data_IF_975489967316
#
_entry.id   IF_975489967316
#
_cell.length_a   1.000
_cell.length_b   1.000
_cell.length_c   1.000
_cell.angle_alpha   90.00
_cell.angle_beta   90.00
_cell.angle_gamma   90.00
#
_symmetry.space_group_name_H-M   'P 1'
#
loop_
_entity.id
_entity.type
_entity.pdbx_description
1 polymer ?
#
# COMPACT_ATOMS: atom_id res chain seq x y z
N UNK A 1 -18.68 3.79 -7.33
CA UNK A 1 -17.26 3.36 -7.36
C UNK A 1 -16.46 3.26 -6.62
N UNK A 2 -16.39 4.78 -6.37
CA UNK A 2 -14.91 4.27 -4.82
C UNK A 2 -15.34 3.66 -4.18
N UNK A 3 -16.11 3.08 -3.05
CA UNK A 3 -16.27 2.40 -2.17
C UNK A 3 -15.49 0.94 -3.15
N UNK A 4 -15.93 0.30 -3.81
CA UNK A 4 -15.50 -0.59 -4.03
C UNK A 4 -14.13 -0.75 -4.71
N UNK A 5 -13.49 0.29 -5.52
CA UNK A 5 -12.05 0.50 -5.12
C UNK A 5 -11.19 0.20 -4.26
N UNK A 6 -11.73 1.40 -3.05
CA UNK A 6 -11.21 0.93 -2.00
C UNK A 6 -10.99 -0.40 -1.10
N UNK A 7 -12.22 -0.64 -1.36
CA UNK A 7 -12.28 -1.87 -0.57
C UNK A 7 -11.35 -3.21 -0.95
N UNK A 8 -11.02 -2.87 -2.50
CA UNK A 8 -10.35 -4.15 -3.13
C UNK A 8 -9.06 -3.59 -2.67
N UNK A 9 -8.36 -2.54 -2.77
CA UNK A 9 -7.43 -2.20 -2.17
C UNK A 9 -7.18 -2.50 -1.13
N UNK A 10 -7.84 -2.22 0.00
CA UNK A 10 -8.06 -2.34 1.20
C UNK A 10 -7.50 -4.12 1.07
N UNK A 11 -8.40 -5.06 0.45
CA UNK A 11 -8.35 -6.36 0.42
C UNK A 11 -6.83 -7.02 0.42
N UNK A 12 -6.39 -6.33 -1.28
CA UNK A 12 -5.04 -6.39 -1.83
C UNK A 12 -3.83 -6.21 -0.63
N UNK A 13 -3.89 -4.78 0.28
CA UNK A 13 -2.90 -4.70 1.00
C UNK A 13 -2.80 -5.53 2.47
N UNK A 14 -4.28 -6.25 2.47
CA UNK A 14 -4.59 -6.86 3.70
C UNK A 14 -3.73 -7.84 3.08
N UNK A 15 -3.63 -8.91 2.42
CA UNK A 15 -3.44 -10.62 2.17
C UNK A 15 -2.25 -10.13 1.44
N UNK A 16 -1.10 -9.03 0.89
CA UNK A 16 -0.37 -8.49 0.56
C UNK A 16 0.85 -8.68 2.07
N UNK A 17 0.33 -7.62 2.79
CA UNK A 17 0.83 -7.24 4.24
C UNK A 17 1.06 -8.39 5.12
N UNK A 18 0.45 -9.62 4.91
CA UNK A 18 0.13 -10.89 5.27
C UNK A 18 1.64 -11.76 4.77
N UNK A 19 1.65 -11.52 3.30
CA UNK A 19 2.47 -12.39 2.84
C UNK A 19 4.10 -12.35 3.48
N UNK A 20 4.00 -10.76 3.44
CA UNK A 20 5.54 -10.13 3.49
C UNK A 20 6.07 -10.41 4.93
N UNK A 21 4.93 -10.69 6.10
CA UNK A 21 5.23 -10.51 7.29
C UNK A 21 5.25 -11.52 7.56
N UNK A 22 7.04 -11.80 8.78
CA UNK A 22 6.92 -13.00 9.10
C UNK A 22 6.17 -13.37 10.44
N UNK A 23 5.59 -12.09 10.91
CA UNK A 23 4.79 -12.86 11.92
C UNK A 23 3.32 -12.99 11.86
N UNK A 24 2.42 -13.59 12.74
CA UNK A 24 0.94 -13.48 12.20
C UNK A 24 -0.05 -13.28 12.87
N UNK A 25 -0.21 -11.77 13.22
CA UNK A 25 -1.13 -11.22 14.39
C UNK A 25 -2.34 -11.13 14.03
N UNK A 26 -2.79 -12.78 14.10
CA UNK A 26 -4.25 -12.88 13.60
C UNK A 26 -5.56 -12.52 14.52
N UNK A 27 -5.12 -11.34 15.27
CA UNK A 27 -5.99 -10.62 15.52
C UNK A 27 -6.25 -9.26 15.16
N UNK A 28 -5.24 -8.35 14.23
CA UNK A 28 -5.15 -7.40 13.65
C UNK A 28 -5.53 -8.10 12.37
N UNK A 29 -5.47 -9.42 11.65
CA UNK A 29 -6.35 -9.70 10.30
C UNK A 29 -7.76 -9.89 10.95
N UNK A 30 -7.92 -10.23 11.55
CA UNK A 30 -9.50 -10.29 11.99
C UNK A 30 -10.28 -8.63 12.25
N UNK A 31 -9.26 -7.96 12.77
CA UNK A 31 -9.87 -6.51 12.64
C UNK A 31 -9.93 -5.88 11.81
N UNK A 32 -9.08 -6.40 10.84
CA UNK A 32 -8.99 -5.68 9.32
C UNK A 32 -9.82 -6.22 9.16
N UNK A 33 -10.89 -7.57 8.60
CA UNK A 33 -12.04 -8.10 7.66
C UNK A 33 -13.53 -7.57 8.43
N UNK A 34 -13.35 -7.28 9.70
CA UNK A 34 -14.81 -6.25 10.45
C UNK A 34 -14.24 -5.27 9.83
N UNK A 35 -13.12 -4.47 10.11
CA UNK A 35 -12.82 -3.44 9.67
C UNK A 35 -13.30 -2.67 7.64
N UNK A 36 -12.83 -3.89 7.57
CA UNK A 36 -12.95 -3.43 5.92
C UNK A 36 -14.22 -2.83 5.20
N UNK A 37 -15.33 -3.56 5.43
CA UNK A 37 -16.74 -2.88 4.73
C UNK A 37 -16.88 -1.76 5.39
N UNK A 38 -16.74 -1.58 6.43
CA UNK A 38 -16.87 0.06 7.09
C UNK A 38 -16.19 1.16 6.81
N UNK A 39 -14.67 0.58 6.76
CA UNK A 39 -13.52 2.24 6.71
C UNK A 39 -12.34 1.68 6.20
N UNK A 40 -12.26 0.81 4.48
CA UNK A 40 -11.41 0.42 3.87
C UNK A 40 -9.80 1.40 3.83
N UNK A 41 -10.36 2.64 3.30
CA UNK A 41 -9.01 3.51 3.05
C UNK A 41 -8.08 3.57 4.52
N UNK A 42 -8.91 3.06 5.94
CA UNK A 42 -7.72 3.34 6.99
C UNK A 42 -7.22 1.70 7.09
N UNK A 43 -8.34 0.74 6.87
CA UNK A 43 -7.48 -0.50 6.63
C UNK A 43 -6.15 -0.60 5.44
N UNK A 44 -6.13 -0.13 4.66
CA UNK A 44 -5.40 0.22 3.39
C UNK A 44 -4.01 1.07 4.29
N UNK A 45 -4.43 2.28 4.82
CA UNK A 45 -3.11 3.19 5.06
C UNK A 45 -2.55 2.30 6.50
N UNK A 46 -3.13 1.46 7.30
CA UNK A 46 -2.54 0.77 8.23
C UNK A 46 -1.62 -0.33 7.69
N UNK A 47 -1.93 -0.99 6.70
CA UNK A 47 -1.19 -2.51 6.46
C UNK A 47 -0.33 -1.74 5.07
N UNK A 48 -0.64 -0.42 4.59
CA UNK A 48 0.61 -0.53 3.68
C UNK A 48 1.65 0.37 4.83
N UNK A 49 1.40 1.20 5.83
CA UNK A 49 2.22 1.49 7.17
C UNK A 49 3.36 0.42 7.25
N UNK A 50 2.34 -0.49 7.67
CA UNK A 50 3.60 -1.59 8.11
C UNK A 50 4.70 -2.38 7.28
N UNK A 51 3.47 -2.55 6.02
CA UNK A 51 4.67 -2.79 4.65
C UNK A 51 5.95 -1.86 4.81
N UNK A 52 5.94 -0.68 4.75
CA UNK A 52 6.82 0.59 4.66
C UNK A 52 7.86 -0.20 6.09
N UNK A 53 7.23 0.34 6.79
CA UNK A 53 8.45 0.01 7.76
C UNK A 53 8.91 -1.89 7.98
N UNK A 54 8.38 -2.37 7.53
CA UNK A 54 9.02 -3.88 7.23
C UNK A 54 10.07 -4.00 6.09
N UNK A 55 9.65 -3.33 4.92
CA UNK A 55 10.61 -3.24 3.58
C UNK A 55 11.44 -1.93 4.14
N UNK A 56 11.65 -0.90 4.95
CA UNK A 56 12.91 0.19 5.60
C UNK A 56 13.40 -1.07 6.41
N UNK A 57 12.93 -2.02 7.35
CA UNK A 57 13.51 -2.84 8.13
C UNK A 57 14.81 -3.68 7.27
N UNK A 58 14.33 -4.20 6.39
CA UNK A 58 14.98 -5.82 5.25
C UNK A 58 16.04 -4.24 4.84
N UNK A 59 15.47 -3.46 3.92
CA UNK A 59 16.72 -2.84 3.46
C UNK A 59 17.85 -2.07 4.22
N UNK A 60 17.46 -2.11 5.32
CA UNK A 60 18.82 -1.81 6.21
C UNK A 60 19.24 -2.58 6.45
N UNK A 61 19.36 -4.10 6.72
CA UNK A 61 19.83 -5.08 6.74
C UNK A 61 20.07 -5.42 5.24
N UNK A 62 19.95 -5.10 4.31
CA UNK A 62 20.24 -5.55 2.93
C UNK A 62 20.68 -4.42 2.10
N UNK A 63 21.64 -4.59 1.70
CA UNK A 63 21.97 -3.60 0.61
C UNK A 63 21.00 -3.30 -0.73
N UNK A 64 21.10 -4.64 -0.99
CA UNK A 64 20.36 -4.96 -2.66
C UNK A 64 19.00 -4.85 -2.41
N UNK A 65 18.16 -4.61 -1.21
CA UNK A 65 16.64 -3.82 -1.29
C UNK A 65 16.68 -2.35 -1.73
N UNK A 66 17.74 -1.73 -1.00
CA UNK A 66 17.57 -0.43 -1.08
C UNK A 66 17.40 0.43 -2.04
N UNK A 67 17.58 -0.20 -3.22
CA UNK A 67 16.98 0.40 -4.88
C UNK A 67 15.22 0.46 -4.60
N UNK A 68 15.16 -0.78 -4.52
CA UNK A 68 13.95 -1.80 -4.60
C UNK A 68 13.10 -0.51 -3.51
N UNK A 69 13.34 -0.45 -2.22
CA UNK A 69 12.56 0.24 -1.27
C UNK A 69 12.35 1.86 -1.54
N UNK A 70 13.39 2.25 -2.28
CA UNK A 70 13.52 3.82 -2.29
C UNK A 70 11.97 4.09 -3.39
N UNK A 71 12.45 2.82 -4.50
CA UNK A 71 11.19 3.35 -5.51
C UNK A 71 10.21 2.87 -5.10
N UNK A 72 9.91 1.97 -3.89
CA UNK A 72 8.65 1.84 -3.14
C UNK A 72 8.20 2.79 -2.34
N UNK A 73 9.08 3.42 -1.49
CA UNK A 73 8.49 5.13 -0.90
C UNK A 73 8.36 6.17 -1.60
N UNK A 74 8.91 6.53 -3.39
CA UNK A 74 8.93 7.65 -4.15
C UNK A 74 8.01 7.57 -4.95
N UNK A 75 7.39 6.23 -5.11
CA UNK A 75 5.66 6.37 -5.45
C UNK A 75 4.99 6.06 -4.60
N UNK A 76 5.05 5.50 -3.47
CA UNK A 76 3.55 5.83 -2.58
C UNK A 76 4.03 7.52 -2.04
N UNK A 77 4.49 7.76 -2.26
CA UNK A 77 4.58 9.38 -1.50
C UNK A 77 3.89 10.13 -2.78
N UNK A 78 4.50 9.75 -4.36
CA UNK A 78 3.67 10.29 -5.46
C UNK A 78 2.42 9.96 -5.44
N UNK A 79 1.88 8.74 -5.19
CA UNK A 79 0.83 7.79 -5.28
C UNK A 79 -0.38 8.85 -4.13
N UNK A 80 0.06 8.58 -3.01
CA UNK A 80 -0.72 9.71 -2.06
C UNK A 80 -1.01 11.19 -1.86
N UNK A 81 0.30 11.77 -2.79
CA UNK A 81 -0.13 12.77 -3.44
C UNK A 81 -1.39 12.98 -4.34
N UNK A 82 -0.70 11.85 -5.26
CA UNK A 82 -1.68 11.96 -6.62
C UNK A 82 -3.44 11.53 -6.02
N UNK A 83 -3.90 11.08 -4.74
CA UNK A 83 -4.90 10.37 -4.09
C UNK A 83 -5.76 11.29 -3.74
N UNK A 84 -4.75 11.93 -2.77
CA UNK A 84 -5.41 13.77 -1.96
C UNK A 84 -5.63 14.42 -3.03
N UNK A 85 -4.52 15.07 -4.24
CA UNK A 85 -5.20 16.23 -5.42
C UNK A 85 -6.53 15.42 -6.45
N UNK A 86 -6.75 13.92 -6.13
CA UNK A 86 -7.80 13.98 -7.06
C UNK A 86 -9.07 14.15 -6.49
N UNK A 87 -9.19 14.21 -4.99
CA UNK A 87 -10.19 14.94 -3.87
C UNK A 87 -10.54 16.70 -4.01
N UNK A 88 -9.19 17.26 -4.16
CA UNK A 88 -9.05 18.81 -4.09
C UNK A 88 -9.45 19.50 -5.15
N UNK A 89 -8.52 18.20 -6.56
CA UNK A 89 -9.01 18.94 -7.27
C UNK A 89 -9.53 18.17 -9.01
N UNK A 90 -11.37 17.67 -8.62
CA UNK A 90 -11.90 16.87 -9.03
C UNK A 90 -12.09 16.74 -10.70
N UNK A 91 -12.22 17.95 -10.87
CA UNK A 91 -12.08 18.34 -12.58
C UNK A 91 -10.07 17.88 -13.31
N UNK A 92 -9.53 17.92 -12.39
CA UNK A 92 -8.44 17.52 -13.03
C UNK A 92 -8.29 16.00 -13.64
N UNK A 93 -8.28 15.97 -15.09
CA UNK A 93 -8.32 14.61 -15.71
C UNK A 93 -6.95 13.60 -15.43
N UNK A 94 -7.34 12.29 -15.15
CA UNK A 94 -6.16 11.38 -14.82
C UNK A 94 -5.45 11.64 -13.26
N UNK A 95 -5.67 11.97 -13.06
CA UNK A 95 -4.77 12.17 -11.52
C UNK A 95 -5.40 10.85 -11.03
N UNK A 96 -6.88 10.41 -10.62
CA UNK A 96 -6.87 9.15 -10.30
C UNK A 96 -6.30 7.66 -10.81
N UNK A 97 -5.96 8.16 -12.04
CA UNK A 97 -5.15 7.46 -13.04
C UNK A 97 -4.25 7.01 -12.59
N UNK A 98 -3.29 8.27 -12.52
CA UNK A 98 -1.78 8.64 -12.05
C UNK A 98 -1.82 7.83 -10.87
N UNK A 99 -2.49 7.89 -9.93
CA UNK A 99 -2.48 7.41 -8.28
C UNK A 99 -2.00 6.00 -8.27
N UNK A 100 -2.90 4.99 -9.19
CA UNK A 100 -3.36 3.49 -9.47
C UNK A 100 -1.86 3.28 -10.41
N UNK A 101 -1.25 4.03 -11.34
CA UNK A 101 -0.44 4.05 -11.43
C UNK A 101 1.32 3.96 -10.79
N UNK A 102 1.30 4.85 -9.86
CA UNK A 102 2.03 4.77 -9.24
C UNK A 102 1.54 4.34 -8.09
N UNK A 103 0.79 3.73 -7.56
CA UNK A 103 0.68 2.41 -6.52
C UNK A 103 1.02 1.26 -7.19
N UNK A 104 0.94 0.30 -8.73
CA UNK A 104 1.29 -0.42 -9.33
C UNK A 104 2.68 -0.48 -9.30
N UNK A 105 3.15 0.77 -9.55
CA UNK A 105 4.52 0.40 -9.38
C UNK A 105 5.54 0.45 -7.83
N UNK A 106 4.82 1.07 -7.28
CA UNK A 106 5.27 1.08 -5.50
C UNK A 106 4.62 -0.61 -5.43
N UNK A 107 3.69 -1.13 -5.66
CA UNK A 107 3.32 -2.78 -5.13
C UNK A 107 4.28 -3.55 -5.90
N UNK A 108 4.98 -3.48 -7.09
CA UNK A 108 5.69 -4.27 -8.00
C UNK A 108 7.16 -4.28 -7.21
N UNK A 109 7.68 -3.45 -6.46
CA UNK A 109 8.77 -3.67 -6.19
C UNK A 109 8.99 -4.29 -4.78
N UNK A 110 7.08 -4.97 -3.99
CA UNK A 110 7.10 -6.08 -3.10
C UNK A 110 7.66 -7.48 -3.31
N UNK A 111 7.86 -7.87 -4.26
CA UNK A 111 8.54 -9.45 -5.20
C UNK A 111 9.88 -9.41 -4.82
N UNK A 112 10.94 -8.52 -4.59
CA UNK A 112 12.08 -8.44 -3.98
C UNK A 112 12.03 -8.87 -2.38
N UNK A 113 11.07 -8.76 -2.13
CA UNK A 113 10.68 -8.93 -0.43
C UNK A 113 10.50 -10.41 -0.52
N UNK A 114 9.83 -11.10 -1.35
CA UNK A 114 9.77 -12.74 -1.42
C UNK A 114 10.84 -13.42 -1.97
N UNK A 115 12.11 -13.43 -2.81
CA UNK A 115 13.37 -13.72 -3.24
C UNK A 115 14.25 -14.23 -1.69
#
# INVERSE_FOLDING_TARGET
MRWADYSMIATATVCLSRALRNENPKLLMAASAVLLPIQPLMVSAVHTGMMEVAFAKRALQDPDLRMSHNVHKMSSLLGGALFIADDVFPETPFLHAGWHLAAAVGVSTCNKLLE
#
